data_IF_568068052248
#
_entry.id   IF_568068052248
#
_cell.length_a   1.000
_cell.length_b   1.000
_cell.length_c   1.000
_cell.angle_alpha   90.00
_cell.angle_beta   90.00
_cell.angle_gamma   90.00
#
_symmetry.space_group_name_H-M   'P 1'
#
loop_
_entity.id
_entity.type
_entity.pdbx_description
1 polymer ?
#
# COMPACT_ATOMS: atom_id res chain seq x y z
N UNK A 1 40.07 -42.20 10.34
CA UNK A 1 39.29 -40.96 10.48
C UNK A 1 38.22 -41.51 10.48
N UNK A 2 37.56 -41.17 11.76
CA UNK A 2 35.72 -41.70 12.18
C UNK A 2 35.16 -40.28 12.03
N UNK A 3 34.26 -40.43 10.56
CA UNK A 3 33.13 -39.38 10.58
C UNK A 3 31.93 -39.99 11.28
N UNK A 4 31.56 -38.71 12.73
CA UNK A 4 30.52 -39.07 13.43
C UNK A 4 29.88 -38.42 12.66
N UNK A 5 29.03 -39.41 11.66
CA UNK A 5 27.62 -38.64 10.98
C UNK A 5 26.47 -38.72 11.92
N UNK A 6 25.67 -37.39 11.60
CA UNK A 6 24.79 -36.93 12.55
C UNK A 6 23.47 -38.21 12.85
N UNK A 7 22.73 -38.39 13.67
CA UNK A 7 21.74 -39.46 13.62
C UNK A 7 19.98 -38.95 13.29
N UNK A 8 19.64 -40.13 12.02
CA UNK A 8 18.45 -39.56 11.78
C UNK A 8 17.76 -39.13 12.43
N UNK A 9 17.12 -39.98 13.84
CA UNK A 9 16.57 -38.88 14.78
C UNK A 9 16.93 -37.86 15.50
N UNK A 10 18.02 -37.07 15.61
CA UNK A 10 18.52 -35.73 15.72
C UNK A 10 17.43 -35.10 14.47
N UNK A 11 18.03 -35.15 13.47
CA UNK A 11 17.34 -34.43 12.18
C UNK A 11 15.51 -34.72 12.44
N UNK A 12 14.87 -35.58 12.77
CA UNK A 12 13.77 -35.49 12.91
C UNK A 12 13.13 -34.31 13.56
N UNK A 13 13.90 -34.66 15.14
CA UNK A 13 13.41 -33.75 16.21
C UNK A 13 13.64 -32.20 15.44
N UNK A 14 15.11 -31.83 14.58
CA UNK A 14 15.01 -30.25 14.36
C UNK A 14 14.08 -30.21 13.72
N UNK A 15 13.90 -31.34 12.38
CA UNK A 15 12.52 -30.46 11.44
C UNK A 15 11.33 -30.69 12.78
N UNK A 16 11.02 -31.12 13.60
CA UNK A 16 9.57 -31.09 14.25
C UNK A 16 10.01 -29.25 14.95
N UNK A 17 11.10 -29.23 15.36
CA UNK A 17 10.97 -27.59 16.18
C UNK A 17 10.92 -26.97 14.71
N UNK A 18 11.82 -26.69 13.75
CA UNK A 18 11.81 -25.83 12.93
C UNK A 18 9.86 -25.99 12.03
N UNK A 19 9.22 -26.61 11.79
CA UNK A 19 8.19 -27.11 11.61
C UNK A 19 7.18 -25.65 11.87
N UNK A 20 6.99 -26.34 13.64
CA UNK A 20 6.22 -25.64 14.69
C UNK A 20 6.71 -23.81 14.54
N UNK A 21 8.06 -23.61 14.62
CA UNK A 21 8.31 -22.42 14.39
C UNK A 21 7.89 -21.89 13.03
N UNK A 22 8.30 -22.30 11.62
CA UNK A 22 7.57 -21.61 10.49
C UNK A 22 6.54 -21.37 10.11
N UNK A 23 5.53 -22.44 11.22
CA UNK A 23 4.10 -22.17 11.04
C UNK A 23 3.32 -20.79 11.62
N UNK A 24 3.85 -20.45 12.56
CA UNK A 24 4.08 -18.93 13.28
C UNK A 24 4.41 -17.91 12.37
N UNK A 25 5.68 -17.90 12.48
CA UNK A 25 7.06 -17.34 11.44
C UNK A 25 6.67 -16.38 10.09
N UNK A 26 6.14 -17.64 9.22
CA UNK A 26 5.58 -17.37 8.01
C UNK A 26 4.42 -16.43 8.06
N UNK A 27 3.14 -16.21 8.68
CA UNK A 27 1.90 -15.11 8.40
C UNK A 27 2.10 -13.98 9.22
N UNK A 28 3.28 -14.07 10.34
CA UNK A 28 3.29 -13.07 10.92
C UNK A 28 4.31 -11.88 9.96
N UNK A 29 5.28 -12.73 9.18
CA UNK A 29 6.34 -12.22 8.41
C UNK A 29 5.22 -11.44 7.42
N UNK A 30 4.61 -12.11 6.62
CA UNK A 30 3.85 -11.74 5.42
C UNK A 30 3.00 -10.56 5.91
N UNK A 31 2.44 -10.86 7.05
CA UNK A 31 1.86 -8.99 7.49
C UNK A 31 2.56 -8.09 7.82
N UNK A 32 3.92 -8.06 8.14
CA UNK A 32 4.97 -7.21 8.30
C UNK A 32 5.21 -6.69 6.82
N UNK A 33 5.98 -7.77 5.92
CA UNK A 33 5.88 -6.61 4.54
C UNK A 33 4.78 -5.79 4.09
N UNK A 34 3.65 -6.41 4.05
CA UNK A 34 2.48 -6.25 3.62
C UNK A 34 2.52 -4.47 4.35
N UNK A 35 2.91 -3.99 5.46
CA UNK A 35 2.81 -2.86 6.15
C UNK A 35 3.40 -1.54 5.33
N UNK A 36 4.74 -2.86 5.47
CA UNK A 36 5.78 -1.89 4.84
C UNK A 36 5.67 -1.42 3.03
N UNK A 37 4.85 -2.29 2.64
CA UNK A 37 4.34 -2.09 1.20
C UNK A 37 3.76 -1.02 1.15
N UNK A 38 2.82 -1.33 2.42
CA UNK A 38 1.94 -0.19 2.62
C UNK A 38 2.65 1.36 2.86
N UNK A 39 3.17 1.36 3.93
CA UNK A 39 3.97 2.55 3.47
C UNK A 39 5.05 3.05 2.82
N UNK A 40 5.50 1.71 1.94
CA UNK A 40 6.13 2.80 0.34
C UNK A 40 4.94 3.32 -0.61
N UNK A 41 3.51 2.96 -0.41
CA UNK A 41 2.78 3.23 -1.26
C UNK A 41 2.15 5.05 -0.89
N UNK A 42 1.91 4.92 0.35
CA UNK A 42 1.78 6.19 1.32
C UNK A 42 2.75 7.19 1.13
N UNK A 43 4.20 7.15 1.45
CA UNK A 43 5.17 8.11 0.80
C UNK A 43 5.44 8.19 -0.59
N UNK A 44 4.72 7.22 -1.80
CA UNK A 44 4.42 7.30 -3.07
C UNK A 44 3.02 8.36 -3.43
N UNK A 45 2.36 8.35 -2.45
CA UNK A 45 0.96 9.21 -2.50
C UNK A 45 0.94 10.68 -2.35
N UNK A 46 2.47 10.95 -1.13
CA UNK A 46 2.65 12.54 -0.47
C UNK A 46 2.32 13.16 -1.96
N UNK A 47 3.71 13.49 -2.82
CA UNK A 47 3.43 14.10 -3.93
C UNK A 47 2.28 14.25 -4.89
N UNK A 48 1.75 13.45 -5.59
CA UNK A 48 0.70 13.33 -5.82
C UNK A 48 -0.30 14.37 -5.68
N UNK A 49 -0.45 14.22 -3.69
CA UNK A 49 -1.47 14.30 -3.14
C UNK A 49 -1.20 16.31 -3.27
N UNK A 50 0.30 16.72 -2.72
CA UNK A 50 0.24 17.87 -3.12
C UNK A 50 0.06 18.51 -4.41
N UNK A 51 0.88 18.23 -5.10
CA UNK A 51 0.64 18.34 -6.46
C UNK A 51 -0.99 18.40 -7.14
N UNK A 52 -1.97 17.66 -6.66
CA UNK A 52 -3.41 18.03 -6.94
C UNK A 52 -3.98 19.19 -6.25
N UNK A 53 -3.23 19.62 -4.68
CA UNK A 53 -3.53 20.36 -3.99
C UNK A 53 -3.34 21.79 -4.68
N UNK A 54 -2.52 21.50 -5.89
CA UNK A 54 -1.57 23.30 -6.16
C UNK A 54 -2.23 22.59 -7.36
N UNK A 55 -2.57 22.17 -8.34
CA UNK A 55 -3.38 22.04 -9.43
C UNK A 55 -5.15 22.59 -8.85
N UNK A 56 -5.31 22.36 -8.16
CA UNK A 56 -6.59 22.78 -7.50
C UNK A 56 -6.72 24.01 -7.12
N UNK A 57 -5.36 24.88 -6.85
CA UNK A 57 -5.04 26.46 -6.23
C UNK A 57 -5.06 26.88 -8.23
N UNK A 58 -4.48 26.66 -8.65
CA UNK A 58 -4.35 27.13 -10.23
C UNK A 58 -5.62 27.03 -11.23
N UNK A 59 -6.62 25.99 -10.79
CA UNK A 59 -7.50 25.85 -12.01
C UNK A 59 -8.97 26.21 -10.54
N UNK A 60 -9.16 26.70 -10.17
CA UNK A 60 -10.48 26.33 -9.08
C UNK A 60 -10.89 25.50 -8.93
N UNK A 61 -10.48 23.80 -9.24
CA UNK A 61 -11.48 23.12 -9.68
C UNK A 61 -10.61 21.67 -9.81
N UNK A 62 -11.24 20.50 -9.83
CA UNK A 62 -10.48 19.17 -10.49
C UNK A 62 -10.66 18.82 -11.26
N UNK A 63 -11.31 19.68 -12.22
CA UNK A 63 -11.21 18.50 -13.71
C UNK A 63 -10.40 18.27 -14.43
N UNK A 64 -9.29 19.07 -14.10
CA UNK A 64 -8.24 19.49 -15.11
C UNK A 64 -6.99 18.57 -14.54
N UNK A 65 -7.32 18.37 -13.43
CA UNK A 65 -6.16 18.06 -12.67
C UNK A 65 -5.97 16.59 -12.77
N UNK A 66 -5.14 16.10 -13.93
CA UNK A 66 -4.99 14.81 -14.09
C UNK A 66 -3.60 14.48 -14.25
N UNK A 67 -3.14 13.13 -14.29
CA UNK A 67 -1.74 12.41 -14.37
C UNK A 67 -0.91 13.20 -15.22
N UNK A 68 -0.21 14.04 -15.20
CA UNK A 68 0.72 14.57 -16.29
C UNK A 68 0.65 16.59 -16.63
N UNK A 69 -0.38 16.71 -15.25
CA UNK A 69 -0.38 18.47 -15.12
C UNK A 69 0.94 18.92 -14.81
N UNK A 70 1.36 19.90 -15.13
CA UNK A 70 2.52 20.48 -14.87
C UNK A 70 3.03 20.29 -12.86
N UNK A 71 1.89 20.33 -12.27
CA UNK A 71 1.99 20.58 -10.68
C UNK A 71 2.34 18.90 -10.34
N UNK A 72 1.88 17.91 -11.17
CA UNK A 72 1.13 16.45 -10.55
C UNK A 72 2.25 15.58 -11.46
N UNK A 73 3.02 14.88 -10.70
CA UNK A 73 4.11 13.71 -11.32
C UNK A 73 3.43 13.17 -12.27
N UNK A 74 4.35 12.41 -13.88
CA UNK A 74 3.68 11.66 -14.16
C UNK A 74 3.83 10.28 -13.86
N UNK A 75 2.53 9.31 -13.53
CA UNK A 75 2.94 7.97 -13.15
C UNK A 75 4.00 7.22 -12.92
N UNK A 76 3.80 6.58 -11.48
CA UNK A 76 4.58 6.01 -11.04
C UNK A 76 4.64 4.46 -10.84
N UNK A 77 5.55 3.67 -10.88
CA UNK A 77 5.73 2.04 -10.73
C UNK A 77 6.59 1.86 -9.48
N UNK A 78 6.49 0.67 -8.89
CA UNK A 78 7.30 0.52 -7.96
C UNK A 78 7.28 -0.83 -7.55
N UNK A 79 7.96 -1.20 -6.34
CA UNK A 79 7.78 -2.83 -6.25
C UNK A 79 6.48 -3.59 -5.87
N UNK A 80 5.93 -2.53 -5.40
CA UNK A 80 4.45 -2.75 -4.58
C UNK A 80 3.84 -2.09 -5.45
N UNK A 81 3.70 -1.30 -6.01
CA UNK A 81 2.84 -0.54 -6.88
C UNK A 81 3.09 -0.38 -8.63
N UNK A 82 1.90 -1.02 -8.80
CA UNK A 82 1.43 -1.51 -10.51
C UNK A 82 1.38 -0.08 -11.27
N UNK A 83 0.53 0.78 -10.69
CA UNK A 83 0.32 2.37 -11.27
C UNK A 83 -0.26 3.32 -10.34
N UNK A 84 0.14 4.31 -10.56
CA UNK A 84 -0.62 5.48 -9.88
C UNK A 84 -1.25 6.49 -11.67
N UNK A 85 -2.61 6.44 -11.18
CA UNK A 85 -3.47 7.67 -11.90
C UNK A 85 -3.95 8.79 -10.75
N UNK A 86 -3.78 10.34 -11.66
CA UNK A 86 -4.92 11.06 -11.36
C UNK A 86 -5.73 11.14 -11.94
N UNK A 87 -6.98 11.64 -12.04
CA UNK A 87 -8.03 11.64 -13.06
C UNK A 87 -9.20 12.71 -11.73
N UNK A 88 -9.27 13.60 -12.43
CA UNK A 88 -9.83 14.97 -12.20
C UNK A 88 -9.54 15.38 -10.45
N UNK A 89 -8.35 15.48 -10.00
CA UNK A 89 -8.32 15.29 -8.18
C UNK A 89 -8.63 14.11 -7.67
N UNK A 90 -8.70 12.71 -8.30
CA UNK A 90 -8.73 11.52 -7.64
C UNK A 90 -7.48 10.70 -7.84
N UNK A 91 -6.44 10.56 -6.70
CA UNK A 91 -5.54 9.47 -7.13
C UNK A 91 -5.88 8.28 -6.77
N UNK A 92 -6.01 7.28 -7.70
CA UNK A 92 -5.52 6.11 -7.38
C UNK A 92 -4.50 5.35 -7.82
N UNK A 93 -4.30 4.07 -6.88
CA UNK A 93 -2.91 3.54 -7.14
C UNK A 93 -3.72 2.27 -7.19
N UNK A 94 -2.79 1.11 -7.83
CA UNK A 94 -2.60 -0.05 -7.62
C UNK A 94 -1.70 -1.00 -6.99
N UNK A 95 -2.01 -1.65 -6.22
CA UNK A 95 -1.18 -2.25 -5.67
C UNK A 95 -0.43 -3.71 -6.52
N UNK A 96 0.74 -4.54 -6.32
CA UNK A 96 1.08 -5.34 -6.62
C UNK A 96 2.21 -6.33 -5.91
N UNK A 97 2.69 -7.16 -6.33
CA UNK A 97 3.42 -8.56 -5.30
C UNK A 97 2.31 -8.91 -4.18
N UNK A 98 2.88 -8.26 -3.42
CA UNK A 98 1.92 -8.51 -1.25
C UNK A 98 1.03 -7.82 -1.48
N UNK A 99 0.66 -6.54 -2.22
CA UNK A 99 -0.65 -5.94 -2.21
C UNK A 99 -1.81 -6.14 -3.38
N UNK A 100 -1.33 -7.13 -4.17
CA UNK A 100 -2.57 -7.59 -5.24
C UNK A 100 -3.39 -7.75 -4.85
N UNK A 101 -4.12 -7.07 -6.26
CA UNK A 101 -5.60 -6.74 -5.74
C UNK A 101 -6.17 -5.61 -4.72
N UNK A 102 -5.32 -5.20 -4.32
CA UNK A 102 -5.78 -3.52 -3.54
C UNK A 102 -5.40 -2.50 -4.51
N UNK A 103 -6.41 -1.99 -4.65
CA UNK A 103 -6.78 -0.13 -4.84
C UNK A 103 -7.19 0.28 -4.15
N UNK A 104 -5.87 1.49 -4.24
CA UNK A 104 -6.04 2.67 -2.97
C UNK A 104 -7.10 3.82 -3.71
N UNK A 105 -7.91 4.83 -3.51
CA UNK A 105 -8.58 6.15 -3.94
C UNK A 105 -8.64 7.00 -3.06
N UNK A 106 -7.77 7.72 -3.09
CA UNK A 106 -8.11 8.92 -2.25
C UNK A 106 -8.37 10.00 -3.07
N UNK A 107 -9.63 10.24 -2.73
CA UNK A 107 -10.45 11.80 -3.62
C UNK A 107 -10.64 12.73 -2.14
N UNK A 108 -10.22 14.34 -2.61
CA UNK A 108 -10.30 15.01 -2.15
C UNK A 108 -12.42 15.02 -1.79
N UNK A 109 -12.88 15.45 -0.72
CA UNK A 109 -14.23 15.74 -0.16
C UNK A 109 -14.47 17.24 0.51
N UNK A 110 -15.25 17.64 -0.42
CA UNK A 110 -15.49 19.04 0.70
C UNK A 110 -16.87 18.55 1.82
N UNK A 111 -16.53 19.15 2.82
CA UNK A 111 -17.91 19.48 3.41
C UNK A 111 -18.85 20.28 3.77
N UNK A 112 -20.44 19.89 3.30
CA UNK A 112 -20.88 20.73 3.26
C UNK A 112 -21.51 22.00 4.10
N UNK A 113 -21.10 21.26 5.41
CA UNK A 113 -21.69 22.08 6.57
C UNK A 113 -20.45 23.59 6.64
N UNK A 114 -18.92 22.99 6.89
CA UNK A 114 -18.29 23.34 7.49
C UNK A 114 -17.32 23.82 6.29
N UNK A 115 -17.60 24.07 4.79
CA UNK A 115 -16.39 24.38 3.78
C UNK A 115 -15.19 23.54 3.22
N UNK A 116 -14.89 23.17 4.52
CA UNK A 116 -13.27 22.26 4.21
C UNK A 116 -13.22 21.37 3.98
N UNK A 117 -11.73 20.86 3.17
CA UNK A 117 -11.61 20.13 2.53
C UNK A 117 -11.19 18.93 3.11
N UNK A 118 -10.92 17.85 3.23
CA UNK A 118 -10.51 16.73 3.83
C UNK A 118 -10.61 15.69 2.50
N UNK A 119 -9.70 14.72 2.58
CA UNK A 119 -9.24 13.79 1.71
C UNK A 119 -9.54 12.20 2.54
N UNK A 120 -11.07 11.62 1.13
CA UNK A 120 -11.29 10.35 1.89
C UNK A 120 -10.73 9.37 1.38
N UNK A 121 -10.04 8.41 2.03
CA UNK A 121 -9.19 7.01 1.48
C UNK A 121 -10.42 6.20 1.33
N UNK A 122 -10.39 5.34 0.00
CA UNK A 122 -11.22 3.96 -0.20
C UNK A 122 -9.85 3.00 -0.62
N UNK A 123 -10.09 1.83 0.48
CA UNK A 123 -9.14 0.83 0.47
C UNK A 123 -10.29 -0.11 -0.24
N UNK A 124 -10.45 -0.66 -1.52
CA UNK A 124 -10.64 -1.69 -2.25
C UNK A 124 -10.18 -2.75 -2.58
N UNK A 125 -10.56 -4.31 -1.82
CA UNK A 125 -9.45 -5.33 -1.68
C UNK A 125 -10.75 -6.64 -1.61
N UNK A 126 -10.47 -7.84 -2.14
CA UNK A 126 -11.33 -8.49 -1.72
C UNK A 126 -10.67 -9.17 -0.49
N UNK A 127 -9.34 -8.66 0.26
CA UNK A 127 -8.44 -9.47 1.31
C UNK A 127 -8.89 -8.84 2.32
N UNK A 128 -10.07 -8.93 3.17
CA UNK A 128 -10.23 -8.43 4.29
C UNK A 128 -8.94 -7.92 5.70
N UNK A 129 -8.21 -8.71 5.73
CA UNK A 129 -6.91 -8.32 6.38
C UNK A 129 -5.81 -7.23 6.07
N UNK A 130 -6.19 -6.85 4.09
CA UNK A 130 -5.17 -6.10 3.57
C UNK A 130 -6.20 -4.86 3.59
N UNK A 131 -7.50 -5.21 3.62
CA UNK A 131 -8.45 -3.52 3.54
C UNK A 131 -7.91 -3.08 5.18
N UNK A 132 -8.39 -3.97 6.14
CA UNK A 132 -8.24 -2.99 7.46
C UNK A 132 -6.63 -2.36 7.47
N UNK A 133 -5.45 -2.86 7.48
CA UNK A 133 -4.56 -2.40 6.97
C UNK A 133 -4.42 -1.17 6.03
N UNK A 134 -4.78 -1.46 4.90
CA UNK A 134 -4.82 -0.10 4.17
C UNK A 134 -5.56 0.93 5.23
N UNK A 135 -6.61 0.96 5.53
CA UNK A 135 -7.51 1.97 6.25
C UNK A 135 -6.94 2.56 7.65
N UNK A 136 -6.12 1.74 8.30
CA UNK A 136 -5.51 2.16 9.18
C UNK A 136 -3.90 3.16 9.05
N UNK A 137 -3.14 2.49 7.95
CA UNK A 137 -1.75 3.31 7.28
C UNK A 137 -2.72 4.53 6.78
N UNK A 138 -3.70 4.92 5.80
CA UNK A 138 -4.42 6.00 5.38
C UNK A 138 -5.10 6.67 6.14
N UNK A 139 -5.32 6.62 7.68
CA UNK A 139 -6.03 7.26 8.29
C UNK A 139 -5.58 8.78 8.62
N UNK A 140 -6.01 9.67 7.75
CA UNK A 140 -5.40 11.06 8.03
C UNK A 140 -5.95 11.68 8.48
#
# INVERSE_FOLDING_TARGET
MNQQGFTLMELMVVMAIVSILGAIAIPSYQGYIQKAALTDMLQTIVPYKSGVELCRFETENYKDCNTGHASIPSGHNSRYISTVTVKDGEIIIVGQQNLNGLTTTLKPTQDTKTGVIYWRTICDTKNESLKLKCQETFKF
#
